data_IF_678993715008
#
_entry.id   IF_678993715008
#
_cell.length_a   1.000
_cell.length_b   1.000
_cell.length_c   1.000
_cell.angle_alpha   90.00
_cell.angle_beta   90.00
_cell.angle_gamma   90.00
#
_symmetry.space_group_name_H-M   'P 1'
#
loop_
_entity.id
_entity.type
_entity.pdbx_description
1 polymer ?
#
# COMPACT_ATOMS: atom_id res chain seq x y z
N UNK A 1 24.92 27.67 -7.19
CA UNK A 1 25.20 26.85 -6.10
C UNK A 1 26.22 27.24 -5.12
N UNK A 2 25.55 28.35 -4.37
CA UNK A 2 26.14 29.27 -3.41
C UNK A 2 26.26 27.90 -2.08
N UNK A 3 27.52 28.25 -1.15
CA UNK A 3 27.24 26.70 -0.11
C UNK A 3 26.32 26.67 0.81
N UNK A 4 26.08 25.97 1.14
CA UNK A 4 25.11 25.28 2.63
C UNK A 4 26.12 25.27 3.26
N UNK A 5 26.26 25.80 4.91
CA UNK A 5 26.93 25.74 6.03
C UNK A 5 26.80 24.43 6.32
N UNK A 6 27.38 23.50 6.30
CA UNK A 6 27.14 22.20 7.79
C UNK A 6 28.50 22.46 8.35
N UNK A 7 27.23 22.93 9.64
CA UNK A 7 28.10 22.31 10.89
C UNK A 7 27.86 20.94 11.33
N UNK A 8 29.18 20.57 11.60
CA UNK A 8 29.11 19.06 11.92
C UNK A 8 28.52 18.96 13.59
N UNK A 9 27.26 18.90 13.82
CA UNK A 9 26.87 17.74 14.75
C UNK A 9 26.24 16.47 14.74
N UNK A 10 27.64 15.77 14.41
CA UNK A 10 27.46 14.44 14.43
C UNK A 10 27.13 13.94 12.66
N UNK A 11 26.74 12.92 13.12
CA UNK A 11 25.64 12.13 11.77
C UNK A 11 24.67 12.59 11.20
N UNK A 12 24.42 13.98 11.31
CA UNK A 12 23.24 14.47 10.97
C UNK A 12 23.67 15.64 9.72
N UNK A 13 22.43 15.08 8.74
CA UNK A 13 22.81 15.69 7.51
C UNK A 13 21.43 17.04 8.17
N UNK A 14 22.04 17.82 8.11
CA UNK A 14 20.74 18.61 8.21
C UNK A 14 21.23 19.89 6.87
N UNK A 15 19.91 20.17 6.28
CA UNK A 15 19.57 20.85 5.41
C UNK A 15 19.20 22.59 5.97
N UNK A 16 19.56 23.17 6.49
CA UNK A 16 19.37 24.68 6.48
C UNK A 16 18.11 25.03 5.07
N UNK A 17 17.38 25.11 5.14
CA UNK A 17 16.85 26.19 3.44
C UNK A 17 16.13 27.25 4.46
N UNK A 18 16.50 27.72 5.31
CA UNK A 18 16.16 28.99 5.89
C UNK A 18 15.84 30.13 4.64
N UNK A 19 14.49 30.71 4.14
CA UNK A 19 14.35 31.34 3.26
C UNK A 19 13.98 30.79 1.68
N UNK A 20 14.20 29.63 1.29
CA UNK A 20 13.85 29.07 0.36
C UNK A 20 12.20 28.48 0.81
N UNK A 21 11.11 28.80 0.83
CA UNK A 21 9.95 28.01 0.89
C UNK A 21 9.63 26.08 0.15
N UNK A 22 10.53 26.35 -0.47
CA UNK A 22 11.07 24.64 -1.34
C UNK A 22 12.16 24.63 -1.78
N UNK A 23 12.97 23.71 -1.58
CA UNK A 23 13.98 23.14 -1.85
C UNK A 23 13.79 21.91 -3.13
N UNK A 24 13.04 22.37 -4.56
CA UNK A 24 12.88 21.03 -5.61
C UNK A 24 14.29 20.60 -6.29
N UNK A 25 15.08 19.70 -6.33
CA UNK A 25 15.72 19.55 -7.10
C UNK A 25 15.09 19.53 -8.55
N UNK A 26 16.36 19.86 -9.46
CA UNK A 26 15.72 19.41 -10.98
C UNK A 26 15.44 18.08 -11.67
N UNK A 27 14.53 17.76 -12.47
CA UNK A 27 13.45 16.78 -12.63
C UNK A 27 14.31 15.84 -13.13
N UNK A 28 15.25 15.39 -12.92
CA UNK A 28 16.34 14.48 -13.15
C UNK A 28 17.49 13.57 -12.33
N UNK A 29 17.27 14.78 -11.14
CA UNK A 29 18.89 14.89 -10.08
C UNK A 29 18.31 13.03 -9.14
N UNK A 30 19.69 12.82 -8.41
CA UNK A 30 19.36 12.05 -7.61
C UNK A 30 20.41 12.17 -6.50
N UNK A 31 19.34 12.07 -5.16
CA UNK A 31 19.98 12.25 -4.01
C UNK A 31 20.51 10.74 -3.39
N UNK A 32 22.06 10.46 -3.39
CA UNK A 32 22.20 8.99 -2.61
C UNK A 32 22.86 9.26 -1.68
N UNK A 33 22.29 8.62 -0.38
CA UNK A 33 22.73 8.07 0.96
C UNK A 33 24.03 7.02 0.67
N UNK A 34 25.11 6.90 1.07
CA UNK A 34 26.25 5.66 0.89
C UNK A 34 27.03 5.56 2.29
N UNK A 35 26.87 6.31 3.18
CA UNK A 35 27.71 6.09 4.41
C UNK A 35 27.32 5.13 5.02
N UNK A 36 28.12 4.43 5.74
CA UNK A 36 27.37 3.14 6.61
C UNK A 36 27.46 3.68 7.96
N UNK A 37 27.50 4.71 8.41
CA UNK A 37 26.71 5.03 9.86
C UNK A 37 25.23 5.49 9.80
N UNK A 38 24.47 5.50 10.81
CA UNK A 38 23.43 5.82 11.27
C UNK A 38 23.27 7.48 10.28
N UNK A 39 22.39 7.59 9.57
CA UNK A 39 21.88 8.99 10.01
C UNK A 39 20.43 9.02 9.71
N UNK A 40 20.60 10.86 9.78
CA UNK A 40 19.47 11.60 10.35
C UNK A 40 18.59 12.39 9.27
N UNK A 41 17.91 12.77 8.72
CA UNK A 41 17.31 13.55 7.64
C UNK A 41 15.96 14.53 8.32
N UNK A 42 16.43 15.90 8.51
CA UNK A 42 16.17 16.74 9.15
C UNK A 42 15.42 18.27 8.40
N UNK A 43 14.40 18.94 8.81
CA UNK A 43 14.44 20.47 8.45
C UNK A 43 13.47 21.17 9.63
N UNK A 44 14.17 22.44 9.79
CA UNK A 44 13.84 23.21 10.43
C UNK A 44 12.86 24.16 10.52
N UNK A 45 11.97 24.17 9.51
CA UNK A 45 11.10 25.04 9.06
C UNK A 45 9.94 24.47 8.37
N UNK A 46 9.36 23.00 8.66
CA UNK A 46 8.28 22.23 8.63
C UNK A 46 7.89 22.13 6.73
N UNK A 47 9.07 22.41 6.46
CA UNK A 47 8.27 22.50 5.03
C UNK A 47 8.73 21.28 4.28
N UNK A 48 7.86 20.32 3.45
CA UNK A 48 8.44 19.01 2.73
C UNK A 48 9.68 19.13 1.81
N UNK A 49 10.96 18.33 2.27
CA UNK A 49 11.88 18.18 0.84
C UNK A 49 11.21 17.54 0.08
N UNK A 50 11.13 17.86 -1.70
CA UNK A 50 10.91 17.20 -2.81
C UNK A 50 12.35 17.14 -3.32
N UNK A 51 12.13 15.82 -3.39
CA UNK A 51 13.55 15.14 -4.11
C UNK A 51 12.62 14.18 -5.73
N UNK A 52 14.04 14.57 -6.49
CA UNK A 52 13.07 14.02 -7.99
C UNK A 52 13.53 12.43 -7.45
N UNK A 53 15.25 11.86 -7.93
CA UNK A 53 14.91 10.49 -7.26
C UNK A 53 15.46 10.54 -5.86
N UNK A 54 15.29 9.33 -4.75
CA UNK A 54 15.78 9.20 -3.64
C UNK A 54 16.38 7.97 -3.24
N UNK A 55 17.72 7.81 -3.34
CA UNK A 55 18.09 6.72 -3.52
C UNK A 55 18.99 6.40 -2.11
N UNK A 56 18.63 4.94 -1.32
CA UNK A 56 19.39 4.62 0.10
C UNK A 56 20.11 3.36 -0.41
N UNK A 57 21.52 3.39 -0.46
CA UNK A 57 22.26 2.35 -1.04
C UNK A 57 23.52 2.38 0.14
N UNK A 58 23.07 1.64 1.77
CA UNK A 58 24.26 1.85 2.42
C UNK A 58 24.48 0.43 2.56
N UNK A 59 25.86 0.42 2.93
CA UNK A 59 26.28 -1.21 3.47
C UNK A 59 25.80 -1.72 4.88
N UNK A 60 25.94 -0.40 5.75
CA UNK A 60 25.23 -0.60 7.06
C UNK A 60 24.86 0.43 7.52
N UNK A 61 23.92 0.65 8.39
CA UNK A 61 23.39 1.77 9.36
C UNK A 61 22.23 2.14 8.72
N UNK A 62 21.24 3.27 9.60
CA UNK A 62 20.12 3.59 9.41
C UNK A 62 19.80 4.72 8.66
N UNK A 63 18.62 4.98 7.92
CA UNK A 63 18.80 6.60 7.30
C UNK A 63 17.37 6.89 8.18
N UNK A 64 17.35 7.46 8.76
CA UNK A 64 16.11 7.72 9.51
C UNK A 64 15.34 9.20 9.65
N UNK A 65 14.23 9.62 9.50
CA UNK A 65 13.67 10.89 10.13
C UNK A 65 13.76 11.07 11.71
N UNK A 66 14.41 12.34 11.83
CA UNK A 66 14.21 12.75 13.40
C UNK A 66 13.60 13.97 13.17
N UNK A 67 12.73 14.12 14.78
CA UNK A 67 11.61 15.24 15.39
C UNK A 67 12.90 15.27 16.95
N UNK A 68 12.80 16.54 16.98
CA UNK A 68 13.82 17.23 17.92
C UNK A 68 12.51 16.51 19.15
N UNK A 69 13.19 17.02 20.38
CA UNK A 69 12.64 16.77 21.36
C UNK A 69 12.92 18.46 22.17
N UNK A 70 11.57 19.55 22.46
CA UNK A 70 12.65 20.19 22.80
C UNK A 70 11.41 21.51 22.05
N UNK A 71 11.69 22.87 21.18
CA UNK A 71 10.64 23.86 21.05
C UNK A 71 10.76 23.66 19.79
N UNK A 72 11.13 22.51 18.87
CA UNK A 72 10.81 21.91 17.76
C UNK A 72 10.06 20.90 17.80
N UNK A 73 9.73 20.88 18.73
CA UNK A 73 8.40 19.02 19.49
C UNK A 73 7.79 19.22 18.29
N UNK A 74 6.96 18.29 17.41
CA UNK A 74 6.53 18.21 16.65
C UNK A 74 6.71 19.30 15.07
N UNK A 75 7.86 18.98 14.90
CA UNK A 75 8.51 19.69 13.61
C UNK A 75 8.90 18.11 12.95
N UNK A 76 8.60 17.84 11.87
CA UNK A 76 9.03 16.52 10.97
C UNK A 76 9.01 16.14 9.34
N UNK A 77 10.18 15.51 9.18
CA UNK A 77 10.08 15.89 7.55
C UNK A 77 9.76 14.46 6.80
N UNK A 78 8.52 15.48 6.28
CA UNK A 78 7.92 14.99 5.45
C UNK A 78 8.85 14.63 3.78
N UNK A 79 9.14 13.45 3.81
CA UNK A 79 9.91 12.99 2.19
C UNK A 79 8.86 12.92 1.27
N UNK A 80 8.62 14.21 -0.16
CA UNK A 80 8.35 13.89 -1.36
C UNK A 80 9.36 13.05 -2.00
N UNK A 81 9.20 12.38 -2.74
CA UNK A 81 9.82 12.22 -4.00
C UNK A 81 9.37 11.56 -5.31
N UNK A 82 9.75 11.44 -6.12
CA UNK A 82 8.74 10.91 -7.46
C UNK A 82 9.54 9.16 -7.64
N UNK A 83 10.64 8.97 -6.90
CA UNK A 83 11.13 7.51 -6.95
C UNK A 83 11.83 7.27 -5.66
N UNK A 84 11.30 6.06 -4.92
CA UNK A 84 12.31 5.96 -3.63
C UNK A 84 13.22 4.74 -4.51
N UNK A 85 14.20 4.58 -4.54
CA UNK A 85 15.15 3.24 -4.55
C UNK A 85 15.85 2.82 -3.57
N UNK A 86 15.57 1.80 -2.64
CA UNK A 86 16.14 1.11 -1.96
C UNK A 86 17.06 0.38 -2.45
N UNK A 87 18.44 0.68 -2.75
CA UNK A 87 19.04 -0.90 -2.93
C UNK A 87 19.93 -1.46 -1.79
N UNK A 88 19.90 -1.33 -1.10
CA UNK A 88 20.40 -1.52 0.55
C UNK A 88 20.10 -0.58 1.68
N UNK A 89 20.48 -1.17 2.60
CA UNK A 89 20.33 -0.71 3.80
C UNK A 89 19.19 -0.60 4.23
N UNK A 90 18.87 0.04 5.50
CA UNK A 90 17.23 0.46 6.15
C UNK A 90 16.92 1.58 6.05
N UNK A 91 15.78 2.26 5.44
CA UNK A 91 15.39 3.86 5.57
C UNK A 91 13.87 3.14 6.82
N UNK A 92 14.21 4.59 7.73
CA UNK A 92 13.06 4.68 8.92
C UNK A 92 12.14 6.01 8.26
N UNK A 93 10.68 5.80 8.51
CA UNK A 93 9.87 6.88 8.46
C UNK A 93 10.24 7.08 9.82
N UNK A 94 8.94 8.30 9.85
CA UNK A 94 8.49 8.66 11.84
C UNK A 94 7.95 7.60 12.31
N UNK A 95 8.22 7.57 13.57
CA UNK A 95 7.89 6.45 14.34
C UNK A 95 6.41 7.02 15.31
N UNK A 96 6.24 8.80 14.92
CA UNK A 96 5.19 9.21 15.67
C UNK A 96 3.86 9.44 15.04
N UNK A 97 2.74 9.44 14.87
CA UNK A 97 1.31 9.99 14.59
C UNK A 97 1.42 11.37 14.24
N UNK A 98 1.50 11.51 13.16
CA UNK A 98 1.02 12.66 12.15
C UNK A 98 1.05 12.95 10.37
N UNK A 99 1.32 14.60 10.35
CA UNK A 99 1.55 14.79 8.37
C UNK A 99 2.91 14.14 7.76
N UNK A 100 4.48 13.86 8.75
CA UNK A 100 5.30 13.29 8.34
C UNK A 100 5.61 11.95 7.74
N UNK A 101 4.52 11.64 6.75
CA UNK A 101 4.27 10.09 6.19
C UNK A 101 5.20 10.73 5.11
N UNK A 102 5.72 9.31 4.46
CA UNK A 102 6.46 9.12 3.29
C UNK A 102 5.71 9.63 1.95
N UNK A 103 5.79 10.00 0.58
CA UNK A 103 5.20 10.23 -0.32
C UNK A 103 5.99 10.40 -1.60
N UNK A 104 5.48 9.04 -2.19
CA UNK A 104 6.50 8.67 -3.16
C UNK A 104 5.62 8.45 -4.96
N UNK A 105 5.21 9.88 -5.31
CA UNK A 105 4.95 9.84 -6.52
C UNK A 105 4.29 8.75 -7.70
N UNK A 106 5.71 8.42 -8.19
CA UNK A 106 5.91 7.09 -8.51
C UNK A 106 6.42 5.83 -7.65
N UNK A 107 6.90 5.69 -8.28
CA UNK A 107 7.76 3.63 -7.68
C UNK A 107 8.51 3.83 -6.31
N UNK A 108 8.08 3.07 -5.39
CA UNK A 108 8.82 2.72 -4.45
C UNK A 108 9.67 1.12 -5.06
N UNK A 109 10.88 1.32 -4.71
CA UNK A 109 11.56 0.11 -5.30
C UNK A 109 12.06 -0.71 -4.13
N UNK A 110 11.88 -1.64 -3.38
CA UNK A 110 12.85 -1.83 -1.85
C UNK A 110 13.48 -3.27 -2.07
N UNK A 111 14.89 -2.80 -2.24
CA UNK A 111 15.83 -4.06 -2.66
C UNK A 111 16.06 -4.50 -0.72
N UNK A 112 16.44 -2.87 -0.27
CA UNK A 112 16.56 -3.23 1.25
C UNK A 112 15.72 -3.35 2.23
N UNK A 113 15.82 -2.65 3.49
CA UNK A 113 14.41 -2.29 3.88
C UNK A 113 13.87 -1.26 4.28
N UNK A 114 12.34 -1.01 4.11
CA UNK A 114 11.99 0.07 4.36
C UNK A 114 10.96 -0.44 5.72
N UNK A 115 11.43 0.40 6.54
CA UNK A 115 10.13 0.76 8.12
C UNK A 115 9.23 1.87 7.80
N UNK A 116 7.74 1.44 7.79
CA UNK A 116 7.04 2.24 7.80
C UNK A 116 6.60 2.90 8.89
N UNK A 117 7.06 2.27 9.97
CA UNK A 117 6.59 2.77 11.50
C UNK A 117 5.12 3.18 11.76
N UNK A 118 4.97 4.41 12.10
CA UNK A 118 3.38 4.94 12.58
C UNK A 118 2.97 5.70 11.46
N UNK A 119 3.56 6.59 10.83
CA UNK A 119 3.23 7.58 10.07
C UNK A 119 2.54 6.74 8.63
N UNK A 120 1.65 7.67 8.01
CA UNK A 120 1.23 6.84 6.67
C UNK A 120 1.92 6.98 5.50
N UNK A 121 1.96 6.04 4.69
CA UNK A 121 3.60 5.98 3.45
C UNK A 121 2.39 5.99 2.03
N UNK A 122 2.34 6.94 1.23
CA UNK A 122 2.15 7.05 -0.01
C UNK A 122 2.99 6.70 -1.20
N UNK A 123 2.24 6.19 -1.95
CA UNK A 123 3.26 5.64 -2.96
C UNK A 123 2.30 5.68 -4.20
N UNK A 124 3.15 5.31 -5.74
CA UNK A 124 1.97 5.60 -6.58
C UNK A 124 1.99 3.63 -7.22
N UNK A 125 3.61 3.02 -6.80
CA UNK A 125 3.92 1.67 -6.75
C UNK A 125 4.81 1.58 -5.80
N UNK A 126 4.49 -0.10 -4.91
CA UNK A 126 5.97 -0.66 -4.26
C UNK A 126 5.76 -2.03 -5.08
N UNK A 127 6.80 -2.36 -4.93
CA UNK A 127 7.98 -2.84 -5.63
C UNK A 127 8.97 -3.67 -4.45
N UNK A 128 8.69 -4.76 -3.48
CA UNK A 128 9.27 -5.03 -3.00
C UNK A 128 10.51 -6.38 -3.17
N UNK A 129 11.50 -6.46 -3.27
CA UNK A 129 12.56 -7.89 -3.40
C UNK A 129 13.40 -7.58 -1.94
N UNK A 130 13.74 -6.74 -0.84
CA UNK A 130 13.85 -6.55 0.34
C UNK A 130 12.80 -7.22 1.54
N UNK A 131 12.89 -5.85 2.09
CA UNK A 131 11.92 -6.10 3.48
C UNK A 131 11.41 -5.04 3.38
N UNK A 132 9.64 -5.21 3.46
CA UNK A 132 9.32 -3.34 3.82
C UNK A 132 7.76 -4.28 4.68
N UNK A 133 8.55 -3.39 5.84
CA UNK A 133 7.52 -3.33 7.45
C UNK A 133 6.96 -2.23 6.70
N UNK A 134 5.64 -2.63 6.72
CA UNK A 134 4.28 -1.84 6.58
C UNK A 134 4.25 -0.37 7.47
N UNK A 135 4.05 0.56 7.31
CA UNK A 135 3.06 1.32 8.55
C UNK A 135 2.04 0.77 9.22
N UNK A 136 1.86 1.04 10.64
CA UNK A 136 0.32 0.59 11.17
C UNK A 136 -0.61 1.53 10.65
N UNK A 137 -0.46 2.73 10.39
CA UNK A 137 -1.30 3.64 9.73
C UNK A 137 -1.69 3.09 8.04
N UNK A 138 -1.88 3.77 7.21
CA UNK A 138 -2.24 3.50 5.88
C UNK A 138 -0.84 3.55 5.13
N UNK A 139 -1.03 2.42 3.91
CA UNK A 139 0.15 2.39 2.79
C UNK A 139 -0.63 2.41 1.79
N UNK A 140 -1.25 3.99 1.11
CA UNK A 140 -2.14 4.20 0.27
C UNK A 140 -1.00 3.96 -0.90
N UNK A 141 -1.60 3.18 -2.22
CA UNK A 141 -1.23 3.35 -3.79
C UNK A 141 -2.32 3.48 -4.97
N UNK A 142 -1.60 4.96 -5.49
CA UNK A 142 -2.05 5.81 -5.66
C UNK A 142 -2.09 5.48 -7.72
N UNK A 143 -1.28 4.68 -7.95
CA UNK A 143 -0.67 4.54 -9.50
C UNK A 143 -0.42 2.58 -9.51
N UNK A 144 0.40 2.54 -10.70
CA UNK A 144 1.25 1.10 -10.99
C UNK A 144 2.64 1.65 -11.56
N UNK A 145 3.41 0.83 -11.14
CA UNK A 145 4.90 0.62 -12.16
C UNK A 145 4.88 0.90 -13.15
N UNK A 146 5.23 1.56 -14.17
CA UNK A 146 4.69 1.42 -15.65
C UNK A 146 5.75 0.42 -16.14
N UNK A 147 6.81 0.01 -15.91
CA UNK A 147 7.93 -0.77 -16.26
C UNK A 147 7.02 -2.63 -15.97
N UNK A 148 6.29 -2.87 -15.18
CA UNK A 148 5.70 -4.16 -14.75
C UNK A 148 4.74 -4.21 -14.92
N UNK A 149 3.77 -2.67 -14.58
CA UNK A 149 2.48 -3.36 -14.28
C UNK A 149 1.82 -3.24 -13.35
N UNK A 150 2.55 -3.51 -12.01
CA UNK A 150 2.07 -3.26 -10.72
C UNK A 150 2.08 -2.26 -9.92
N UNK A 151 0.63 -2.63 -9.52
CA UNK A 151 0.55 -1.51 -8.15
C UNK A 151 1.08 -1.49 -6.70
N UNK A 152 1.08 -3.06 -6.58
CA UNK A 152 1.60 -3.95 -5.39
C UNK A 152 2.27 -4.98 -6.30
N UNK A 153 3.86 -5.55 -5.57
CA UNK A 153 4.46 -6.42 -5.99
C UNK A 153 5.62 -7.31 -4.91
N UNK A 154 5.29 -8.12 -4.01
CA UNK A 154 5.81 -8.59 -3.51
C UNK A 154 6.61 -10.31 -3.59
N UNK A 155 8.09 -9.81 -4.12
CA UNK A 155 8.88 -10.95 -4.53
C UNK A 155 10.18 -10.85 -3.19
N UNK A 156 9.55 -10.30 -2.13
CA UNK A 156 10.65 -10.46 -0.81
C UNK A 156 9.78 -10.50 0.28
N UNK A 157 10.05 -9.50 1.49
CA UNK A 157 9.38 -9.78 3.13
C UNK A 157 8.51 -8.73 3.45
N UNK A 158 7.41 -9.17 3.64
CA UNK A 158 6.26 -7.78 3.51
C UNK A 158 5.55 -8.50 4.80
N UNK A 159 5.61 -7.44 5.99
CA UNK A 159 5.32 -6.90 7.65
C UNK A 159 4.04 -6.41 7.19
N UNK A 160 2.66 -6.64 7.28
CA UNK A 160 1.55 -6.14 7.30
C UNK A 160 1.36 -4.54 8.77
N UNK A 161 2.21 -4.99 9.74
CA UNK A 161 2.75 -4.14 11.13
C UNK A 161 0.85 -3.71 11.68
N UNK A 162 -0.21 -4.29 11.35
CA UNK A 162 -1.72 -4.12 11.59
C UNK A 162 -1.88 -2.90 10.54
N UNK A 163 -1.46 -2.66 9.89
CA UNK A 163 -2.21 -1.42 9.35
C UNK A 163 -2.99 -1.56 7.75
N UNK A 164 -3.28 -0.93 7.26
CA UNK A 164 -4.12 -1.07 6.26
C UNK A 164 -3.57 -0.59 4.70
N UNK A 165 -3.35 -1.33 3.73
CA UNK A 165 -3.19 -1.46 2.46
C UNK A 165 -4.39 -0.87 1.76
N UNK A 166 -4.13 0.21 1.10
CA UNK A 166 -5.00 0.79 0.20
C UNK A 166 -4.79 1.40 -1.27
N UNK A 167 -5.48 0.50 -1.98
CA UNK A 167 -5.29 0.83 -3.45
C UNK A 167 -6.47 1.47 -3.92
N UNK A 168 -6.27 2.95 -4.01
CA UNK A 168 -6.83 4.05 -4.73
C UNK A 168 -6.50 4.30 -6.42
N UNK A 169 -6.37 3.23 -7.02
CA UNK A 169 -6.03 3.51 -8.50
C UNK A 169 -6.77 3.13 -9.34
N UNK A 170 -7.34 4.23 -10.48
CA UNK A 170 -8.38 4.20 -11.10
C UNK A 170 -7.80 3.67 -12.15
N UNK A 171 -7.15 2.54 -12.72
CA UNK A 171 -6.49 1.61 -13.89
C UNK A 171 -6.46 0.46 -13.86
N UNK A 172 -6.30 0.01 -14.80
CA UNK A 172 -5.75 -1.84 -14.89
C UNK A 172 -4.39 -1.65 -14.09
N UNK A 173 -4.26 -2.66 -13.49
CA UNK A 173 -3.25 -3.08 -12.24
C UNK A 173 -3.09 -4.33 -12.25
N UNK A 174 -1.93 -4.72 -12.03
CA UNK A 174 -1.22 -6.27 -11.25
C UNK A 174 -0.98 -5.94 -9.69
N UNK A 175 -1.44 -6.93 -9.12
CA UNK A 175 -1.35 -7.21 -8.18
C UNK A 175 -0.74 -8.40 -7.37
N UNK A 176 0.77 -9.05 -7.06
CA UNK A 176 1.46 -10.19 -6.67
C UNK A 176 2.36 -10.39 -6.66
N UNK A 177 3.09 -11.33 -6.48
CA UNK A 177 4.30 -11.61 -6.55
C UNK A 177 4.89 -12.91 -6.81
N UNK A 178 5.75 -13.16 -6.99
CA UNK A 178 6.59 -14.25 -7.45
C UNK A 178 7.37 -15.57 -6.98
N UNK A 179 7.38 -15.23 -5.29
CA UNK A 179 7.71 -16.54 -4.20
C UNK A 179 7.32 -16.53 -3.25
N UNK A 180 6.79 -15.29 -2.73
CA UNK A 180 5.65 -15.76 -1.46
C UNK A 180 4.39 -15.35 -1.08
N UNK A 181 3.80 -16.21 -0.39
CA UNK A 181 2.51 -15.73 0.03
C UNK A 181 2.44 -14.06 1.04
N UNK A 182 1.46 -13.54 0.01
CA UNK A 182 1.43 -12.47 1.14
C UNK A 182 0.01 -12.18 1.97
N UNK A 183 0.32 -11.66 3.29
CA UNK A 183 -0.35 -11.35 4.24
C UNK A 183 -0.61 -10.00 4.43
N UNK A 184 -1.82 -9.45 4.40
CA UNK A 184 -2.33 -8.55 4.89
C UNK A 184 -3.27 -8.16 5.65
N UNK A 185 -3.12 -7.19 7.19
CA UNK A 185 -3.73 -7.05 7.83
C UNK A 185 -5.43 -6.61 7.50
N UNK A 186 -5.42 -5.16 7.05
CA UNK A 186 -6.62 -4.67 5.95
C UNK A 186 -5.92 -4.57 4.42
N UNK A 187 -6.87 -5.07 3.84
CA UNK A 187 -6.63 -4.71 2.17
C UNK A 187 -8.10 -3.99 1.63
N UNK A 188 -8.01 -2.57 1.16
CA UNK A 188 -8.69 -2.50 0.68
C UNK A 188 -8.59 -1.93 -0.82
N UNK A 189 -9.46 -1.66 -1.49
CA UNK A 189 -9.57 -1.20 -3.49
C UNK A 189 -10.43 -0.09 -3.57
N UNK A 190 -10.38 0.99 -3.55
CA UNK A 190 -11.13 2.06 -3.52
C UNK A 190 -11.09 3.21 -4.51
N UNK A 191 -12.11 4.58 -4.87
CA UNK A 191 -11.69 5.39 -5.83
C UNK A 191 -11.74 5.17 -7.17
N UNK A 192 -12.78 4.11 -7.37
CA UNK A 192 -13.00 3.42 -8.92
C UNK A 192 -14.43 4.58 -9.35
N UNK A 193 -13.88 4.66 -10.98
CA UNK A 193 -15.12 5.19 -11.36
C UNK A 193 -15.79 4.90 -12.49
N UNK A 194 -14.89 3.81 -13.34
CA UNK A 194 -15.44 2.77 -14.44
C UNK A 194 -14.92 1.26 -14.06
N UNK A 195 -15.31 0.40 -14.82
CA UNK A 195 -14.96 -0.58 -14.11
C UNK A 195 -13.29 -0.78 -14.74
N UNK A 196 -12.41 -1.61 -13.41
CA UNK A 196 -11.09 -2.08 -13.93
C UNK A 196 -10.65 -3.28 -13.65
N UNK A 197 -10.07 -3.52 -14.14
CA UNK A 197 -9.25 -5.20 -13.89
C UNK A 197 -7.92 -4.55 -12.91
N UNK A 198 -7.72 -5.66 -11.74
CA UNK A 198 -7.11 -5.90 -11.20
C UNK A 198 -6.65 -7.64 -11.18
N UNK A 199 -5.49 -7.54 -11.91
CA UNK A 199 -4.77 -9.00 -12.16
C UNK A 199 -3.82 -10.05 -11.19
N UNK A 200 -4.22 -10.85 -10.49
CA UNK A 200 -3.58 -11.20 -9.32
C UNK A 200 -2.63 -12.49 -10.03
N UNK A 201 -1.69 -12.41 -9.91
CA UNK A 201 -1.02 -13.77 -10.27
C UNK A 201 -1.20 -15.38 -10.20
N UNK A 202 -1.53 -16.00 -10.88
CA UNK A 202 -1.83 -17.23 -11.09
C UNK A 202 -1.56 -18.14 -9.71
N UNK A 203 -1.95 -18.88 -9.18
CA UNK A 203 -1.43 -20.08 -8.06
C UNK A 203 -1.01 -19.29 -7.06
N UNK A 204 -1.39 -17.50 -7.13
CA UNK A 204 -0.77 -17.04 -5.51
C UNK A 204 -1.62 -16.65 -4.93
N UNK A 205 -1.45 -16.86 -3.25
CA UNK A 205 -2.49 -16.61 -2.45
C UNK A 205 -2.12 -15.17 -1.62
N UNK A 206 -3.33 -14.73 -1.72
CA UNK A 206 -3.43 -13.07 -1.02
C UNK A 206 -3.83 -13.54 0.52
N UNK A 207 -3.44 -13.36 1.65
CA UNK A 207 -4.22 -13.55 2.54
C UNK A 207 -4.30 -12.03 3.16
N UNK A 208 -5.47 -12.23 4.01
CA UNK A 208 -6.61 -11.22 4.84
C UNK A 208 -6.61 -11.48 6.22
N UNK A 209 -6.01 -11.11 7.13
CA UNK A 209 -6.01 -11.45 8.56
C UNK A 209 -6.92 -10.34 9.22
N UNK A 210 -7.54 -9.30 8.70
CA UNK A 210 -8.84 -8.79 9.47
C UNK A 210 -9.68 -7.99 8.27
N UNK A 211 -9.68 -6.84 8.14
CA UNK A 211 -10.69 -6.75 6.73
C UNK A 211 -10.38 -6.45 5.43
N UNK A 212 -11.25 -6.48 4.39
CA UNK A 212 -10.85 -6.37 3.16
C UNK A 212 -12.49 -5.79 2.74
N UNK A 213 -11.99 -4.58 1.92
CA UNK A 213 -12.97 -3.89 1.73
C UNK A 213 -12.57 -3.45 -0.08
N UNK A 214 -13.56 -4.55 -0.92
CA UNK A 214 -12.93 -4.53 -2.11
C UNK A 214 -14.75 -4.04 -3.28
N UNK A 215 -14.73 -2.75 -3.95
CA UNK A 215 -15.59 -2.46 -3.92
C UNK A 215 -15.76 -2.11 -5.60
N UNK A 216 -16.56 -2.15 -6.56
CA UNK A 216 -16.88 -1.67 -8.10
C UNK A 216 -17.90 -0.70 -7.33
N UNK A 217 -17.58 0.02 -8.21
CA UNK A 217 -19.06 1.45 -8.61
C UNK A 217 -20.17 1.26 -9.41
N UNK A 218 -20.69 0.09 -8.72
CA UNK A 218 -22.09 -0.38 -9.27
C UNK A 218 -21.90 -1.00 -10.57
N UNK A 219 -23.56 -1.41 -11.24
CA UNK A 219 -23.77 -2.40 -12.29
C UNK A 219 -23.15 -1.79 -13.59
N UNK A 220 -22.09 -2.28 -14.25
CA UNK A 220 -20.95 -2.51 -15.48
C UNK A 220 -20.21 -1.31 -15.16
N UNK A 221 -20.06 -1.11 -14.07
CA UNK A 221 -18.89 -0.70 -13.36
C UNK A 221 -17.69 -1.60 -12.10
N UNK A 222 -18.03 -2.50 -12.16
CA UNK A 222 -17.77 -3.79 -11.20
C UNK A 222 -16.09 -3.71 -11.19
N UNK A 223 -15.58 -3.87 -10.71
CA UNK A 223 -13.77 -4.21 -10.45
C UNK A 223 -13.92 -5.61 -10.35
N UNK A 224 -13.20 -5.64 -11.57
CA UNK A 224 -12.69 -6.90 -12.33
C UNK A 224 -11.80 -8.09 -12.07
N UNK A 225 -11.64 -8.83 -10.92
CA UNK A 225 -10.70 -9.36 -10.39
C UNK A 225 -10.05 -10.58 -11.09
N UNK A 226 -9.24 -10.47 -11.65
CA UNK A 226 -8.83 -11.51 -12.99
C UNK A 226 -7.21 -12.52 -12.43
N UNK A 227 -7.10 -13.54 -12.88
CA UNK A 227 -5.92 -14.41 -13.11
C UNK A 227 -5.12 -13.90 -14.03
N UNK A 228 -3.68 -14.29 -14.01
CA UNK A 228 -2.66 -13.55 -15.30
C UNK A 228 -2.79 -14.73 -15.95
N UNK A 229 -3.12 -16.00 -15.78
CA UNK A 229 -3.16 -17.05 -16.52
C UNK A 229 -4.76 -17.58 -16.80
N UNK A 230 -5.47 -17.58 -17.36
CA UNK A 230 -6.51 -17.72 -17.84
C UNK A 230 -6.46 -19.43 -17.46
N UNK A 231 -7.44 -19.89 -16.44
CA UNK A 231 -8.13 -21.33 -16.64
C UNK A 231 -7.37 -21.94 -14.91
N UNK A 232 -6.29 -20.62 -14.78
CA UNK A 232 -5.44 -21.26 -13.62
C UNK A 232 -6.03 -20.60 -12.63
N UNK A 233 -6.11 -20.52 -11.30
CA UNK A 233 -6.85 -20.06 -9.99
C UNK A 233 -5.73 -19.06 -9.72
N UNK A 234 -5.79 -17.99 -9.24
CA UNK A 234 -5.43 -17.06 -7.94
C UNK A 234 -6.28 -17.27 -6.19
N UNK A 235 -5.64 -17.24 -5.60
CA UNK A 235 -6.52 -17.69 -4.03
C UNK A 235 -6.33 -16.61 -3.05
N UNK A 236 -7.83 -16.37 -2.63
CA UNK A 236 -8.04 -15.09 -1.51
C UNK A 236 -8.20 -15.80 -0.08
N UNK A 237 -7.30 -16.10 0.34
CA UNK A 237 -7.13 -16.51 1.74
C UNK A 237 -8.05 -15.69 3.17
N UNK A 238 -9.13 -15.96 3.59
CA UNK A 238 -9.65 -15.23 4.53
C UNK A 238 -9.90 -15.49 5.77
N UNK A 239 -8.62 -14.81 6.65
CA UNK A 239 -8.56 -15.19 7.61
C UNK A 239 -9.90 -15.55 8.68
N UNK A 240 -9.27 -16.25 10.04
CA UNK A 240 -10.70 -16.37 10.87
C UNK A 240 -11.00 -15.39 11.91
N UNK A 241 -12.54 -14.74 11.48
CA UNK A 241 -12.73 -13.58 12.10
C UNK A 241 -12.88 -12.44 11.53
N UNK A 242 -11.70 -13.04 10.11
CA UNK A 242 -11.98 -11.69 8.57
C UNK A 242 -13.56 -10.87 8.17
N UNK A 243 -13.61 -9.55 7.97
CA UNK A 243 -14.76 -8.78 8.46
C UNK A 243 -14.84 -8.83 6.03
N UNK A 244 -15.89 -8.90 5.63
CA UNK A 244 -15.57 -9.17 3.84
C UNK A 244 -17.00 -7.91 3.60
N UNK A 245 -16.58 -6.93 2.85
CA UNK A 245 -17.21 -5.95 2.47
C UNK A 245 -16.46 -6.57 0.87
N UNK A 246 -16.95 -7.21 0.18
CA UNK A 246 -17.21 -7.29 -1.32
C UNK A 246 -18.17 -6.67 -2.20
N UNK A 247 -18.70 -5.68 -3.10
CA UNK A 247 -19.47 -5.69 -3.84
C UNK A 247 -19.26 -4.92 -5.30
N UNK A 248 -19.96 -5.54 -5.97
CA UNK A 248 -19.69 -4.71 -7.31
C UNK A 248 -18.60 -5.68 -7.83
N UNK A 249 -18.03 -6.70 -7.79
CA UNK A 249 -17.27 -7.80 -8.23
C UNK A 249 -17.99 -8.05 -9.61
N UNK A 250 -16.30 -8.41 -10.16
CA UNK A 250 -17.02 -9.40 -11.22
C UNK A 250 -15.62 -10.42 -11.44
N UNK A 251 -15.46 -11.58 -11.02
CA UNK A 251 -14.40 -12.51 -10.74
C UNK A 251 -14.33 -13.66 -11.43
N UNK A 252 -13.04 -13.74 -11.85
CA UNK A 252 -12.72 -15.23 -12.63
C UNK A 252 -11.70 -15.65 -12.16
N UNK A 253 -11.35 -17.11 -12.16
CA UNK A 253 -10.30 -17.68 -12.25
C UNK A 253 -10.46 -17.55 -10.68
N UNK A 254 -10.52 -17.35 -9.44
CA UNK A 254 -10.40 -17.58 -8.07
C UNK A 254 -10.66 -18.24 -7.15
N UNK A 255 -9.97 -18.82 -6.19
CA UNK A 255 -10.46 -19.70 -5.19
C UNK A 255 -10.41 -19.08 -3.77
N UNK A 256 -11.62 -18.75 -3.01
CA UNK A 256 -11.56 -19.03 -1.53
C UNK A 256 -10.95 -19.76 -0.54
N UNK A 257 -10.09 -19.35 -0.09
CA UNK A 257 -9.48 -20.43 1.38
C UNK A 257 -10.30 -19.31 2.63
N UNK A 258 -10.08 -20.42 3.41
CA UNK A 258 -10.20 -20.38 5.15
C UNK A 258 -11.87 -20.01 5.28
N UNK A 259 -12.47 -18.90 4.43
CA UNK A 259 -14.07 -18.54 4.49
C UNK A 259 -14.60 -18.60 3.02
N UNK A 260 -15.67 -19.65 3.35
CA UNK A 260 -16.94 -18.52 1.86
C UNK A 260 -16.48 -17.06 1.48
N UNK A 261 -16.30 -16.39 0.44
CA UNK A 261 -16.59 -14.99 -0.42
C UNK A 261 -17.31 -15.02 -0.40
N UNK A 262 -18.29 -13.99 0.00
CA UNK A 262 -19.54 -13.65 -0.41
C UNK A 262 -19.56 -12.55 -0.85
N UNK A 263 -19.73 -12.50 -2.03
CA UNK A 263 -19.81 -10.89 -2.83
C UNK A 263 -21.61 -10.67 -3.55
N UNK A 264 -21.49 -9.12 -3.53
CA UNK A 264 -23.08 -9.10 -3.36
C UNK A 264 -22.90 -7.77 -4.48
N UNK A 265 -24.22 -8.29 -5.76
CA UNK A 265 -24.22 -7.35 -6.76
C UNK A 265 -22.78 -7.73 -7.45
N UNK A 266 -22.71 -8.92 -7.89
CA UNK A 266 -21.38 -9.15 -7.96
C UNK A 266 -21.50 -9.98 -9.53
N UNK A 267 -20.94 -10.20 -10.26
CA UNK A 267 -21.08 -11.11 -11.39
C UNK A 267 -19.83 -12.19 -11.22
N UNK A 268 -19.72 -13.62 -11.69
CA UNK A 268 -19.56 -15.04 -11.84
C UNK A 268 -18.68 -14.89 -13.11
N UNK A 269 -17.87 -14.40 -13.65
CA UNK A 269 -17.27 -14.76 -14.74
C UNK A 269 -16.38 -16.04 -15.36
N UNK A 270 -16.67 -16.99 -14.31
CA UNK A 270 -16.33 -18.51 -14.30
C UNK A 270 -15.03 -18.99 -13.77
N UNK A 271 -15.13 -20.34 -13.22
CA UNK A 271 -13.81 -20.99 -12.76
C UNK A 271 -13.46 -20.20 -11.56
N UNK A 272 -14.70 -20.23 -10.22
CA UNK A 272 -14.41 -19.97 -9.11
C UNK A 272 -15.12 -20.84 -8.08
N UNK A 273 -14.17 -20.93 -7.04
CA UNK A 273 -14.10 -22.17 -6.16
C UNK A 273 -14.47 -21.10 -4.70
N UNK A 274 -15.87 -21.65 -4.01
CA UNK A 274 -16.07 -21.13 -2.59
C UNK A 274 -16.18 -19.52 -2.33
N UNK A 275 -17.00 -19.34 -3.60
CA UNK A 275 -17.58 -18.05 -3.68
C UNK A 275 -19.10 -18.32 -3.74
N UNK A 276 -19.62 -17.53 -3.25
CA UNK A 276 -21.02 -16.85 -3.07
C UNK A 276 -21.10 -15.89 -4.28
N UNK A 277 -21.71 -15.64 -5.05
CA UNK A 277 -22.59 -14.54 -5.45
C UNK A 277 -24.12 -14.21 -5.54
N UNK A 278 -24.14 -13.25 -4.94
CA UNK A 278 -25.90 -12.81 -4.87
C UNK A 278 -26.20 -11.47 -5.04
N UNK A 279 -27.62 -11.37 -5.76
CA UNK A 279 -28.21 -10.43 -6.06
C UNK A 279 -28.23 -9.78 -4.80
N UNK A 280 -27.83 -8.20 -5.12
CA UNK A 280 -28.29 -7.36 -3.49
C UNK A 280 -28.27 -6.16 -4.33
N UNK A 281 -28.80 -5.09 -3.65
CA UNK A 281 -28.77 -3.42 -3.77
C UNK A 281 -27.77 -3.21 -2.81
N UNK A 282 -26.51 -2.01 -2.69
CA UNK A 282 -25.93 -1.58 -1.97
C UNK A 282 -26.95 -0.92 -0.89
N UNK A 283 -25.91 -1.67 0.25
CA UNK A 283 -26.73 -0.49 1.26
C UNK A 283 -26.42 0.93 1.61
N UNK A 284 -26.89 1.88 0.66
CA UNK A 284 -26.64 3.17 0.88
C UNK A 284 -25.67 3.90 2.54
N UNK A 285 -24.39 4.37 2.15
CA UNK A 285 -24.25 4.61 3.51
C UNK A 285 -25.04 4.91 4.51
N UNK A 286 -25.01 4.03 5.71
CA UNK A 286 -25.83 4.26 6.93
C UNK A 286 -26.25 2.54 7.40
N UNK A 287 -26.21 1.85 6.32
CA UNK A 287 -26.41 0.44 7.36
C UNK A 287 -25.68 -0.27 8.27
N UNK A 288 -25.81 -0.33 9.34
CA UNK A 288 -24.88 -0.69 10.87
C UNK A 288 -24.28 -2.02 10.15
N UNK A 289 -22.88 -2.62 10.92
CA UNK A 289 -22.44 -3.98 10.62
C UNK A 289 -23.08 -5.18 10.69
N UNK A 290 -24.01 -5.28 11.83
CA UNK A 290 -24.49 -6.19 12.22
C UNK A 290 -25.38 -7.11 12.09
N UNK A 291 -26.18 -6.83 10.95
CA UNK A 291 -27.17 -7.90 11.03
C UNK A 291 -27.27 -8.73 9.39
N UNK A 292 -26.38 -8.96 8.53
CA UNK A 292 -26.14 -9.95 7.74
C UNK A 292 -25.65 -11.38 8.54
N UNK A 293 -25.81 -11.32 9.72
CA UNK A 293 -25.20 -12.50 10.39
C UNK A 293 -26.10 -13.65 10.90
N UNK A 294 -27.74 -13.35 10.78
CA UNK A 294 -28.43 -14.62 10.99
C UNK A 294 -29.92 -14.83 10.27
N UNK A 295 -29.76 -14.19 9.04
CA UNK A 295 -30.78 -14.60 8.01
C UNK A 295 -30.22 -15.52 6.95
N UNK A 296 -29.25 -15.78 6.71
CA UNK A 296 -28.69 -16.90 5.94
C UNK A 296 -28.57 -18.80 6.39
N UNK A 297 -28.95 -18.39 7.53
CA UNK A 297 -28.31 -20.06 8.20
C UNK A 297 -29.50 -19.95 9.37
N UNK A 298 -30.24 -19.89 9.29
CA UNK A 298 -32.16 -20.52 9.45
C UNK A 298 -32.93 -20.69 8.56
N UNK A 299 -32.49 -22.35 8.23
CA UNK A 299 -33.09 -22.95 6.87
C UNK A 299 -35.06 -23.24 6.79
N UNK A 300 -34.98 -21.82 6.95
CA UNK A 300 -36.57 -21.59 6.56
C UNK A 300 -36.81 -21.61 5.27
N UNK A 301 -37.37 -23.08 4.71
CA UNK A 301 -38.01 -22.84 3.16
C UNK A 301 -39.35 -22.00 3.37
N UNK A 302 -39.26 -20.29 3.08
CA UNK A 302 -40.75 -19.99 2.58
C UNK A 302 -41.78 -20.80 1.23
N UNK A 303 -41.72 -21.78 1.07
CA UNK A 303 -43.07 -21.41 -0.19
C UNK A 303 -43.90 -20.39 0.18
N UNK A 304 -44.00 -19.96 -1.77
CA UNK A 304 -45.50 -19.64 -1.84
C UNK A 304 -45.32 -19.73 -3.45
#
# INVERSE_FOLDING_TARGET
MSGVGGGTMGNVICWDVNGLASFSHPTNATIQFTYAGNQKLYSETNDPFIFFNFTVNKASGILSYFAFAGPYSGKGFAASCTTLNLTAGEFDTWDGTGSYGLTVTNTATIAGTLNGKASSVTVGAVIISGTYVATSATTLINSKDASTGYSFRNNGVFTHNNGTVTVNYNGNTKFGGSTTPTTFYNYNITGLSAARTYTYDASRTITIAHDIDWRGNGTGKELKLRSSTPGTQWSLNLGAGSTQDLYYLDVQDSVALGNTAIALGSIDSGNNINWIFAPGPHPGAGFQKSVFRRTLFDGSVMYD
#
